data_IF_337504439131
#
_entry.id   IF_337504439131
#
_cell.length_a   1.000
_cell.length_b   1.000
_cell.length_c   1.000
_cell.angle_alpha   90.00
_cell.angle_beta   90.00
_cell.angle_gamma   90.00
#
_symmetry.space_group_name_H-M   'P 1'
#
loop_
_entity.id
_entity.type
_entity.pdbx_description
1 polymer ?
#
# COMPACT_ATOMS: atom_id res chain seq x y z
N UNK A 1 32.16 -2.69 -5.97
CA UNK A 1 32.53 -1.57 -6.82
C UNK A 1 31.40 -0.42 -6.22
N UNK A 2 32.44 1.57 -6.47
CA UNK A 2 31.82 2.07 -5.21
C UNK A 2 30.28 1.78 -6.19
N UNK A 3 29.50 2.73 -4.47
CA UNK A 3 27.57 2.75 -4.99
C UNK A 3 27.80 3.28 -6.38
N UNK A 4 27.15 3.76 -6.94
CA UNK A 4 26.27 4.37 -8.30
C UNK A 4 26.11 5.58 -7.76
N UNK A 5 26.42 6.82 -7.39
CA UNK A 5 25.95 8.07 -7.35
C UNK A 5 24.81 8.17 -7.46
N UNK A 6 24.24 7.75 -9.22
CA UNK A 6 23.41 7.77 -10.00
C UNK A 6 21.95 6.84 -9.59
N UNK A 7 22.53 5.95 -8.92
CA UNK A 7 20.91 5.14 -8.61
C UNK A 7 20.82 5.34 -7.36
N UNK A 8 21.85 6.00 -6.42
CA UNK A 8 21.32 6.87 -5.10
C UNK A 8 20.32 7.99 -5.23
N UNK A 9 20.77 8.55 -6.32
CA UNK A 9 20.01 9.97 -6.50
C UNK A 9 18.46 9.55 -7.22
N UNK A 10 18.74 8.53 -7.88
CA UNK A 10 17.07 7.52 -8.47
C UNK A 10 16.32 7.07 -7.47
N UNK A 11 16.79 6.84 -6.64
CA UNK A 11 16.39 6.49 -5.36
C UNK A 11 15.90 7.20 -4.55
N UNK A 12 16.50 8.34 -4.35
CA UNK A 12 16.08 9.77 -3.64
C UNK A 12 14.81 10.36 -4.58
N UNK A 13 14.70 10.97 -5.59
CA UNK A 13 13.90 10.96 -5.87
C UNK A 13 12.28 10.24 -6.06
N UNK A 14 12.40 9.17 -6.06
CA UNK A 14 11.60 8.04 -6.13
C UNK A 14 11.08 8.14 -4.35
N UNK A 15 11.51 8.10 -3.30
CA UNK A 15 10.99 8.84 -1.90
C UNK A 15 10.60 10.29 -1.73
N UNK A 16 10.81 10.90 -2.75
CA UNK A 16 10.58 12.69 -2.46
C UNK A 16 8.65 12.53 -3.53
N UNK A 17 9.16 11.35 -4.74
CA UNK A 17 7.41 10.95 -4.84
C UNK A 17 6.64 10.28 -4.33
N UNK A 18 7.42 9.53 -3.11
CA UNK A 18 6.44 8.71 -2.44
C UNK A 18 6.31 7.37 -2.39
N UNK A 19 7.54 6.82 -3.70
CA UNK A 19 7.23 5.64 -4.06
C UNK A 19 8.48 4.62 -3.41
N UNK A 20 8.50 4.74 -2.38
CA UNK A 20 9.13 3.77 -1.26
C UNK A 20 9.83 2.64 -1.90
N UNK A 21 8.62 1.66 -2.59
CA UNK A 21 8.48 0.37 -3.03
C UNK A 21 9.85 0.47 -4.08
N UNK A 22 9.48 1.16 -4.72
CA UNK A 22 10.35 1.04 -5.72
C UNK A 22 11.89 1.78 -5.51
N UNK A 23 11.97 3.16 -4.80
CA UNK A 23 12.85 2.75 -4.35
C UNK A 23 13.68 1.94 -3.64
N UNK A 24 13.31 0.94 -2.48
CA UNK A 24 13.71 -0.19 -2.16
C UNK A 24 14.20 -1.31 -3.22
N UNK A 25 13.45 -1.11 -3.80
CA UNK A 25 13.94 -2.37 -5.06
C UNK A 25 15.41 -1.92 -5.56
N UNK A 26 15.62 -0.55 -5.91
CA UNK A 26 17.16 -0.01 -6.17
C UNK A 26 17.89 -0.27 -5.12
N UNK A 27 17.82 0.30 -4.13
CA UNK A 27 18.71 0.36 -2.91
C UNK A 27 18.99 -1.64 -2.39
N UNK A 28 17.97 -2.14 -2.48
CA UNK A 28 18.58 -3.31 -2.03
C UNK A 28 19.58 -4.45 -2.27
N UNK A 29 19.90 -4.07 -3.69
CA UNK A 29 21.03 -4.92 -3.88
C UNK A 29 22.15 -4.21 -3.70
N UNK A 30 22.13 -2.76 -4.13
CA UNK A 30 23.35 -2.30 -3.38
C UNK A 30 23.64 -2.06 -1.83
N UNK A 31 23.06 -2.35 -0.68
CA UNK A 31 22.98 -2.92 0.13
C UNK A 31 23.52 -4.22 0.81
N UNK A 32 23.31 -5.45 -0.13
CA UNK A 32 23.84 -6.68 -0.02
C UNK A 32 25.20 -6.25 -0.50
N UNK A 33 25.78 -5.13 -1.48
CA UNK A 33 26.99 -5.01 -1.65
C UNK A 33 28.02 -4.08 -1.06
N UNK A 34 27.64 -3.42 -0.28
CA UNK A 34 28.09 -2.12 0.49
C UNK A 34 27.30 -2.13 1.70
N UNK A 35 26.68 -2.82 2.52
CA UNK A 35 26.54 -3.01 3.82
C UNK A 35 26.53 -2.43 4.79
N UNK A 36 27.77 -1.71 5.08
CA UNK A 36 28.03 -0.72 5.92
C UNK A 36 28.61 1.04 5.00
N UNK A 37 27.86 1.20 3.81
CA UNK A 37 27.74 2.37 3.34
C UNK A 37 26.79 3.51 4.29
N UNK A 38 27.43 4.57 4.72
CA UNK A 38 26.03 5.68 5.36
C UNK A 38 25.89 6.18 4.52
N UNK A 39 25.70 6.25 3.74
CA UNK A 39 25.01 7.36 2.14
C UNK A 39 23.87 6.30 2.28
N UNK A 40 23.99 5.15 1.84
CA UNK A 40 23.16 4.01 1.49
C UNK A 40 22.19 3.74 2.63
N UNK A 41 22.93 3.62 3.46
CA UNK A 41 22.01 3.44 4.83
C UNK A 41 20.60 4.21 5.18
N UNK A 42 21.64 5.53 5.15
CA UNK A 42 20.51 6.71 5.17
C UNK A 42 19.28 6.72 4.08
N UNK A 43 19.77 6.98 3.14
CA UNK A 43 18.49 6.54 2.34
C UNK A 43 17.69 5.28 2.17
N UNK A 44 18.25 4.47 2.72
CA UNK A 44 17.57 3.57 2.75
C UNK A 44 16.62 3.50 3.91
N UNK A 45 17.18 4.16 5.09
CA UNK A 45 16.02 4.53 6.77
C UNK A 45 14.64 5.19 5.87
N UNK A 46 15.10 6.08 4.48
CA UNK A 46 13.86 7.20 4.47
C UNK A 46 12.86 6.17 3.37
N UNK A 47 13.18 5.39 3.15
CA UNK A 47 12.73 4.38 1.95
C UNK A 47 11.61 2.77 2.59
N UNK A 48 12.55 3.14 3.96
CA UNK A 48 11.88 1.57 4.76
C UNK A 48 10.08 2.02 5.16
N UNK A 49 9.05 1.91 4.91
CA UNK A 49 7.56 1.39 5.06
C UNK A 49 7.42 0.97 6.52
N UNK A 50 8.03 -0.53 7.00
CA UNK A 50 8.00 -0.44 8.23
C UNK A 50 8.86 0.42 9.07
N UNK A 51 8.37 0.74 10.22
CA UNK A 51 8.98 1.88 11.42
C UNK A 51 9.59 0.93 11.81
N UNK A 52 9.93 -0.59 12.45
CA UNK A 52 10.68 -0.86 12.84
C UNK A 52 11.66 -1.08 11.81
N UNK A 53 11.86 -1.61 10.70
CA UNK A 53 12.69 -1.52 9.44
C UNK A 53 14.06 -0.20 9.82
N UNK A 54 13.18 0.88 9.51
CA UNK A 54 13.76 1.66 9.35
C UNK A 54 14.65 2.48 11.06
N UNK A 55 13.93 1.99 11.86
CA UNK A 55 14.68 2.39 13.19
C UNK A 55 15.98 1.35 12.95
N UNK A 56 15.78 0.24 12.98
CA UNK A 56 16.92 -0.77 12.90
C UNK A 56 18.33 -0.27 12.12
N UNK A 57 17.73 0.38 10.76
CA UNK A 57 18.90 1.18 9.58
C UNK A 57 19.73 2.08 10.53
N UNK A 58 19.01 2.96 10.84
CA UNK A 58 19.29 4.36 11.11
C UNK A 58 20.13 4.14 12.87
N UNK A 59 19.94 2.94 13.79
CA UNK A 59 20.40 2.25 14.87
C UNK A 59 21.84 1.64 13.83
N UNK A 60 21.92 0.89 13.33
CA UNK A 60 23.01 1.04 12.51
C UNK A 60 23.61 1.74 11.75
N UNK A 61 23.30 2.95 11.11
CA UNK A 61 24.13 4.51 10.83
C UNK A 61 24.47 4.50 12.21
N UNK A 62 24.33 4.98 13.03
CA UNK A 62 24.81 5.55 14.46
C UNK A 62 25.72 4.88 15.21
N UNK A 63 25.70 3.78 14.95
CA UNK A 63 26.83 2.52 15.47
C UNK A 63 28.11 2.77 14.63
N UNK A 64 28.11 3.04 13.26
CA UNK A 64 28.48 3.16 12.09
C UNK A 64 29.49 4.90 12.37
N UNK A 65 28.56 5.66 12.30
CA UNK A 65 28.80 7.40 12.06
C UNK A 65 28.09 8.03 13.08
N UNK A 66 28.07 8.24 14.59
CA UNK A 66 27.31 8.75 15.26
C UNK A 66 27.05 10.35 15.09
N UNK A 67 28.47 10.99 14.33
CA UNK A 67 27.98 12.25 13.99
C UNK A 67 27.88 12.60 12.41
N UNK A 68 26.86 11.68 11.79
CA UNK A 68 26.44 11.16 10.17
C UNK A 68 25.62 12.52 9.93
N UNK A 69 25.44 13.70 9.44
CA UNK A 69 24.80 14.82 9.60
C UNK A 69 22.89 14.43 9.00
N UNK A 70 21.81 15.07 10.00
CA UNK A 70 20.75 15.14 10.04
C UNK A 70 20.40 13.70 10.60
N UNK A 71 21.07 12.65 11.40
CA UNK A 71 20.79 11.40 11.80
C UNK A 71 20.13 11.86 13.14
N UNK A 72 20.70 13.06 13.81
CA UNK A 72 19.95 13.43 15.21
C UNK A 72 18.41 13.49 15.23
N UNK A 73 18.18 14.73 14.35
CA UNK A 73 16.71 14.81 14.22
C UNK A 73 15.75 13.71 13.61
N UNK A 74 16.53 12.75 13.14
CA UNK A 74 15.73 11.52 12.70
C UNK A 74 16.04 10.59 13.67
N UNK A 75 16.61 10.28 14.70
CA UNK A 75 16.57 9.64 15.83
C UNK A 75 15.67 10.22 17.01
N UNK A 76 15.25 11.36 17.10
CA UNK A 76 14.59 12.20 17.68
C UNK A 76 12.86 11.93 17.30
N UNK A 77 12.94 11.90 16.56
CA UNK A 77 11.53 11.88 15.24
C UNK A 77 10.72 10.38 15.58
N UNK A 78 12.02 9.25 15.18
CA UNK A 78 11.29 8.00 15.53
C UNK A 78 11.94 7.61 17.51
N UNK A 79 11.73 8.54 18.16
CA UNK A 79 12.18 8.64 19.46
C UNK A 79 13.22 7.32 20.06
N UNK A 80 14.45 7.13 19.41
CA UNK A 80 15.27 6.74 19.90
C UNK A 80 16.73 8.06 20.38
N UNK A 81 16.38 9.10 20.28
CA UNK A 81 16.96 10.12 20.90
C UNK A 81 17.28 9.76 23.01
N UNK A 82 16.22 9.02 22.88
CA UNK A 82 15.81 9.37 25.01
C UNK A 82 16.53 8.73 25.58
N UNK A 83 17.16 7.41 25.04
CA UNK A 83 17.96 5.66 25.68
C UNK A 83 19.06 6.01 26.51
N UNK A 84 19.85 7.25 26.38
CA UNK A 84 21.23 7.50 27.23
C UNK A 84 20.76 8.70 27.79
N UNK A 85 20.35 8.94 29.14
CA UNK A 85 20.01 9.58 30.69
C UNK A 85 19.93 9.16 31.64
N UNK A 86 20.03 7.66 31.86
CA UNK A 86 20.06 7.68 33.36
C UNK A 86 21.14 6.39 33.56
N UNK A 87 22.32 7.39 33.79
CA UNK A 87 23.33 6.83 34.71
C UNK A 87 22.97 7.54 35.83
N UNK A 88 22.11 6.82 36.62
CA UNK A 88 21.79 6.95 38.12
C UNK A 88 23.21 6.76 39.31
N UNK A 89 24.10 7.65 39.58
CA UNK A 89 24.98 7.43 40.18
C UNK A 89 24.70 7.47 41.77
N UNK A 90 24.59 6.16 42.60
CA UNK A 90 24.24 6.64 43.71
C UNK A 90 24.87 7.61 44.49
N UNK A 91 24.45 8.88 44.94
CA UNK A 91 25.27 9.26 45.61
C UNK A 91 24.79 10.57 46.93
N UNK A 92 24.44 10.17 47.81
CA UNK A 92 24.24 10.56 49.08
C UNK A 92 23.88 11.96 49.05
N UNK A 93 22.94 12.89 49.30
CA UNK A 93 22.03 13.38 49.94
C UNK A 93 23.22 13.92 51.09
N UNK A 94 23.24 15.08 52.37
CA UNK A 94 22.94 16.62 51.44
C UNK A 94 23.97 17.82 51.33
N UNK A 95 23.54 18.92 50.89
CA UNK A 95 23.31 20.29 51.79
C UNK A 95 22.79 21.39 50.91
N UNK A 96 22.22 22.00 51.58
CA UNK A 96 21.40 23.33 51.10
C UNK A 96 22.83 24.41 50.89
N UNK A 97 22.70 25.30 49.53
CA UNK A 97 22.80 26.91 49.48
C UNK A 97 22.43 26.84 48.44
N UNK A 98 21.19 27.98 49.10
CA UNK A 98 20.45 29.23 48.25
C UNK A 98 21.58 29.55 47.51
N UNK A 99 21.85 29.91 46.21
CA UNK A 99 22.27 30.88 45.10
C UNK A 99 21.42 32.00 44.45
N UNK A 100 21.19 32.91 44.74
CA UNK A 100 20.35 34.12 44.07
C UNK A 100 21.77 34.52 42.61
N UNK A 101 20.69 33.80 41.73
CA UNK A 101 21.35 34.28 40.29
C UNK A 101 20.21 35.47 40.11
N UNK A 102 20.62 36.47 39.34
CA UNK A 102 20.17 37.38 38.42
C UNK A 102 19.06 37.53 36.80
N UNK A 103 18.47 38.16 36.61
CA UNK A 103 17.26 37.93 35.36
C UNK A 103 17.83 38.09 33.66
N UNK A 104 17.78 37.08 33.27
CA UNK A 104 17.67 37.01 31.89
C UNK A 104 17.87 38.15 31.26
N UNK A 105 18.83 38.17 30.32
CA UNK A 105 18.61 38.77 29.20
C UNK A 105 17.26 38.47 28.14
N UNK A 106 16.89 39.56 27.50
CA UNK A 106 16.09 39.12 26.57
C UNK A 106 16.69 38.78 24.96
N UNK A 107 16.13 37.79 24.65
CA UNK A 107 16.27 37.85 23.56
C UNK A 107 15.55 38.19 22.64
N UNK A 108 16.38 39.16 21.37
CA UNK A 108 15.77 40.07 20.19
C UNK A 108 15.45 38.69 19.40
N UNK A 109 14.37 38.93 18.88
CA UNK A 109 13.94 37.94 17.53
C UNK A 109 13.82 39.07 16.21
N UNK A 110 15.58 38.25 15.72
CA UNK A 110 16.25 38.94 13.90
C UNK A 110 14.83 38.11 13.39
N UNK A 111 14.16 39.38 12.99
CA UNK A 111 13.72 39.17 11.82
C UNK A 111 14.85 38.63 10.06
N UNK A 112 14.06 37.31 9.97
CA UNK A 112 14.78 36.56 9.24
C UNK A 112 14.16 36.64 7.76
N UNK A 113 14.69 37.82 7.51
CA UNK A 113 13.82 38.06 6.20
C UNK A 113 14.88 36.82 4.68
N UNK A 114 13.18 36.00 4.67
CA UNK A 114 14.32 35.15 3.12
C UNK A 114 14.01 36.00 2.10
N UNK A 115 15.34 36.32 1.56
CA UNK A 115 15.34 36.99 0.21
C UNK A 115 14.46 35.42 -0.92
N UNK A 116 13.80 35.58 -1.52
CA UNK A 116 13.28 34.58 -2.77
C UNK A 116 14.00 34.82 -3.76
N UNK A 117 15.06 33.88 -4.24
CA UNK A 117 15.99 33.96 -5.21
C UNK A 117 15.04 33.23 -5.88
N UNK A 118 14.21 33.92 -7.24
CA UNK A 118 14.06 33.24 -8.36
C UNK A 118 14.88 32.65 -9.38
N UNK A 119 15.58 31.83 -9.18
CA UNK A 119 16.26 30.64 -9.94
C UNK A 119 15.38 30.47 -11.47
N UNK A 120 15.70 31.66 -12.20
CA UNK A 120 14.92 30.94 -13.55
C UNK A 120 16.17 30.29 -14.19
N UNK A 121 15.79 29.00 -14.03
CA UNK A 121 16.01 27.79 -14.87
C UNK A 121 15.60 27.35 -16.44
N UNK A 122 16.50 28.51 -16.98
CA UNK A 122 16.39 27.82 -18.72
C UNK A 122 16.52 26.77 -19.35
N UNK A 123 15.27 26.11 -19.33
CA UNK A 123 15.49 24.87 -19.74
C UNK A 123 15.79 24.23 -20.99
N UNK A 124 17.14 24.62 -21.77
CA UNK A 124 17.50 23.69 -23.25
C UNK A 124 16.83 22.54 -23.23
N UNK A 125 15.63 23.13 -24.42
CA UNK A 125 15.07 22.02 -25.21
C UNK A 125 15.97 21.22 -26.24
N UNK A 126 16.58 20.27 -26.71
CA UNK A 126 16.98 19.92 -27.36
C UNK A 126 17.40 17.84 -27.54
N UNK A 127 16.20 17.29 -27.67
CA UNK A 127 16.57 16.01 -27.61
C UNK A 127 15.54 15.16 -27.87
N UNK A 128 13.76 15.75 -27.86
CA UNK A 128 12.87 14.85 -27.90
C UNK A 128 12.26 13.85 -28.72
N UNK A 129 13.18 13.34 -30.08
CA UNK A 129 12.58 13.08 -30.98
C UNK A 129 12.97 11.73 -31.59
N UNK A 130 14.01 11.03 -31.05
CA UNK A 130 14.63 9.80 -31.03
C UNK A 130 13.88 8.44 -30.10
N UNK A 131 13.64 9.07 -29.04
CA UNK A 131 13.11 7.90 -28.17
C UNK A 131 11.68 7.79 -28.44
N UNK A 132 10.88 8.59 -28.87
CA UNK A 132 9.75 8.17 -29.68
C UNK A 132 9.60 7.42 -30.49
N UNK A 133 10.47 7.80 -31.33
CA UNK A 133 10.69 6.22 -32.54
C UNK A 133 11.51 4.64 -32.09
N UNK A 134 11.77 4.48 -30.96
CA UNK A 134 12.32 3.67 -30.18
C UNK A 134 11.09 2.96 -29.55
N UNK A 135 10.06 3.61 -29.06
CA UNK A 135 9.08 2.95 -28.56
C UNK A 135 8.00 2.69 -29.51
N UNK A 136 7.74 3.20 -30.50
CA UNK A 136 6.79 2.43 -31.50
C UNK A 136 7.23 1.37 -32.73
N UNK A 137 8.51 1.34 -32.53
CA UNK A 137 9.41 0.47 -32.92
C UNK A 137 9.19 -1.33 -32.14
N UNK A 138 9.50 -0.75 -30.66
CA UNK A 138 9.49 -1.99 -29.80
C UNK A 138 8.01 -2.17 -29.98
N UNK A 139 7.16 -1.42 -29.89
CA UNK A 139 5.25 -1.57 -29.68
C UNK A 139 5.00 -2.76 -31.25
N UNK A 140 5.69 -1.97 -32.28
CA UNK A 140 4.92 -2.88 -33.43
C UNK A 140 5.85 -4.60 -33.46
N UNK A 141 7.04 -4.59 -33.09
CA UNK A 141 7.33 -5.96 -33.03
C UNK A 141 6.76 -6.95 -31.70
N UNK A 142 6.51 -6.29 -30.95
CA UNK A 142 5.53 -6.84 -29.70
C UNK A 142 3.96 -7.55 -30.46
N UNK A 143 3.27 -6.26 -31.10
CA UNK A 143 1.87 -6.87 -32.25
C UNK A 143 2.13 -7.78 -33.17
N UNK A 144 3.34 -7.84 -33.78
CA UNK A 144 3.89 -8.82 -34.91
C UNK A 144 3.63 -10.22 -34.34
N UNK A 145 4.54 -10.24 -33.27
CA UNK A 145 5.12 -11.57 -32.36
C UNK A 145 3.52 -12.10 -31.83
N UNK A 146 2.83 -11.36 -31.17
CA UNK A 146 1.58 -12.01 -30.43
C UNK A 146 0.88 -12.43 -32.01
N UNK A 147 0.46 -11.63 -32.67
CA UNK A 147 -0.36 -12.00 -34.04
C UNK A 147 0.13 -13.29 -34.78
N UNK A 148 1.79 -13.66 -34.84
CA UNK A 148 2.21 -14.96 -35.12
C UNK A 148 2.31 -15.95 -34.29
N UNK A 149 2.19 -15.30 -32.98
CA UNK A 149 2.13 -16.73 -31.80
C UNK A 149 0.61 -17.05 -31.28
N UNK A 150 -0.41 -16.13 -31.96
CA UNK A 150 -1.65 -16.58 -32.50
C UNK A 150 -1.97 -17.44 -33.71
N UNK A 151 -1.53 -17.03 -34.84
CA UNK A 151 -1.69 -17.68 -36.02
C UNK A 151 -1.07 -19.29 -35.63
N UNK A 152 -0.23 -19.30 -35.01
CA UNK A 152 0.87 -21.16 -35.01
C UNK A 152 -0.24 -21.95 -34.01
N UNK A 153 -1.40 -21.39 -33.46
CA UNK A 153 -2.29 -22.47 -32.91
C UNK A 153 -1.88 -23.44 -31.45
N UNK A 154 -0.83 -22.73 -31.02
CA UNK A 154 -0.22 -23.09 -29.77
C UNK A 154 -1.11 -22.94 -28.36
N UNK A 155 -1.92 -22.04 -28.56
CA UNK A 155 -3.10 -21.94 -27.33
C UNK A 155 -4.58 -22.26 -27.63
N UNK A 156 -4.15 -23.14 -27.81
CA UNK A 156 -5.30 -23.83 -28.05
C UNK A 156 -5.75 -24.77 -26.17
N UNK A 157 -6.80 -24.19 -25.99
CA UNK A 157 -7.46 -24.95 -24.50
C UNK A 157 -7.04 -26.50 -24.77
N UNK A 158 -6.54 -27.02 -23.64
CA UNK A 158 -6.35 -28.45 -23.48
C UNK A 158 -8.20 -28.97 -23.58
N UNK A 159 -8.69 -29.54 -24.43
CA UNK A 159 -9.71 -30.34 -24.27
C UNK A 159 -9.48 -31.40 -23.34
N UNK A 160 -10.39 -31.40 -22.26
CA UNK A 160 -10.22 -32.35 -20.92
C UNK A 160 -11.25 -33.76 -21.79
N UNK A 161 -9.97 -34.43 -22.16
CA UNK A 161 -11.08 -36.02 -22.24
C UNK A 161 -12.47 -36.14 -21.34
N UNK A 162 -13.69 -36.06 -21.94
CA UNK A 162 -14.37 -36.58 -20.89
C UNK A 162 -14.33 -38.39 -20.48
N UNK A 163 -14.22 -38.52 -19.20
CA UNK A 163 -14.53 -39.77 -18.64
C UNK A 163 -15.82 -40.10 -18.73
N UNK A 164 -15.58 -41.51 -19.12
CA UNK A 164 -17.63 -41.99 -18.82
C UNK A 164 -18.37 -42.31 -17.59
N UNK A 165 -18.95 -41.08 -17.32
CA UNK A 165 -19.70 -41.39 -15.90
C UNK A 165 -21.08 -42.57 -16.34
N UNK A 166 -20.56 -43.29 -15.14
CA UNK A 166 -21.85 -44.14 -15.19
C UNK A 166 -23.40 -43.52 -15.25
N UNK A 167 -24.05 -44.19 -16.30
CA UNK A 167 -25.33 -44.12 -16.12
C UNK A 167 -25.83 -44.50 -14.60
N UNK A 168 -26.77 -44.22 -13.58
CA UNK A 168 -27.76 -44.87 -12.90
C UNK A 168 -28.54 -43.77 -13.01
N UNK A 169 -29.52 -44.56 -13.60
CA UNK A 169 -30.88 -44.29 -13.47
C UNK A 169 -32.05 -44.79 -12.74
N UNK A 170 -32.20 -43.51 -12.08
CA UNK A 170 -32.71 -43.08 -10.39
C UNK A 170 -33.81 -42.22 -11.15
N UNK A 171 -35.51 -42.59 -11.01
CA UNK A 171 -36.79 -42.75 -11.38
C UNK A 171 -37.14 -41.10 -10.92
N UNK A 172 -36.76 -40.23 -11.39
CA UNK A 172 -37.65 -39.47 -11.01
C UNK A 172 -38.84 -38.74 -10.78
N UNK A 173 -39.63 -38.39 -9.82
CA UNK A 173 -40.87 -37.76 -9.57
C UNK A 173 -41.39 -37.16 -10.61
N UNK A 174 -42.36 -36.88 -10.89
CA UNK A 174 -42.46 -35.46 -11.81
C UNK A 174 -42.90 -34.53 -10.84
N UNK A 175 -41.95 -33.40 -10.64
CA UNK A 175 -42.26 -32.22 -9.99
C UNK A 175 -42.70 -31.32 -11.15
N UNK A 176 -43.72 -30.69 -10.44
CA UNK A 176 -44.10 -29.64 -11.21
C UNK A 176 -43.35 -28.12 -10.98
N UNK A 177 -42.47 -27.66 -12.15
CA UNK A 177 -41.67 -27.02 -11.91
C UNK A 177 -42.30 -25.41 -12.24
N UNK A 178 -42.10 -24.72 -10.85
CA UNK A 178 -42.75 -23.75 -10.66
C UNK A 178 -41.64 -22.60 -11.23
N UNK A 179 -41.96 -22.12 -12.43
CA UNK A 179 -40.62 -21.02 -12.66
C UNK A 179 -40.70 -19.99 -12.00
N UNK A 180 -40.36 -19.87 -11.09
CA UNK A 180 -40.58 -18.87 -10.19
C UNK A 180 -39.37 -17.79 -10.76
N UNK A 181 -40.24 -16.99 -11.48
CA UNK A 181 -39.62 -15.63 -12.02
C UNK A 181 -38.31 -14.88 -10.86
N UNK A 182 -37.49 -15.49 -10.56
CA UNK A 182 -36.73 -14.88 -9.36
C UNK A 182 -36.63 -13.13 -9.85
N UNK A 183 -37.10 -12.40 -9.21
CA UNK A 183 -37.01 -11.39 -9.14
C UNK A 183 -35.41 -10.68 -8.75
N UNK A 184 -34.65 -10.97 -9.36
CA UNK A 184 -33.24 -10.20 -9.54
C UNK A 184 -33.24 -8.62 -9.13
N UNK A 185 -33.47 -9.06 -7.78
CA UNK A 185 -33.22 -7.35 -6.93
C UNK A 185 -31.64 -7.03 -7.31
N UNK A 186 -32.17 -6.26 -7.99
CA UNK A 186 -30.93 -5.61 -8.12
C UNK A 186 -30.02 -4.34 -7.51
N UNK A 187 -29.13 -5.26 -6.53
CA UNK A 187 -28.10 -4.53 -5.87
C UNK A 187 -28.34 -2.88 -6.11
N UNK A 188 -28.35 -1.38 -5.86
CA UNK A 188 -28.42 -0.54 -5.89
C UNK A 188 -27.12 -0.25 -5.40
N UNK A 189 -26.18 -0.48 -6.15
CA UNK A 189 -24.72 -0.42 -6.21
C UNK A 189 -24.75 0.83 -6.65
N UNK A 190 -25.38 1.99 -7.01
CA UNK A 190 -25.10 3.36 -7.39
C UNK A 190 -25.27 4.12 -5.35
N UNK A 191 -26.44 3.73 -5.15
CA UNK A 191 -26.86 4.02 -3.44
C UNK A 191 -25.24 3.91 -2.72
N UNK A 192 -24.47 2.10 -2.72
CA UNK A 192 -23.60 1.85 -2.40
C UNK A 192 -22.60 2.73 -2.40
N UNK A 193 -22.18 3.01 -3.55
CA UNK A 193 -20.89 3.64 -4.12
C UNK A 193 -20.82 5.28 -3.33
N UNK A 194 -22.51 6.15 -3.78
CA UNK A 194 -22.51 7.15 -3.22
C UNK A 194 -22.38 7.55 -1.77
N UNK A 195 -22.38 6.04 -0.93
CA UNK A 195 -21.72 6.11 0.60
C UNK A 195 -20.36 5.61 0.86
N UNK A 196 -19.95 5.51 -0.22
CA UNK A 196 -17.86 5.31 0.03
C UNK A 196 -17.69 6.32 -0.25
N UNK A 197 -16.94 6.79 0.51
CA UNK A 197 -16.03 8.18 0.58
C UNK A 197 -14.95 7.83 0.59
N UNK A 198 -14.55 7.15 -0.52
CA UNK A 198 -13.69 6.94 -1.51
C UNK A 198 -13.30 6.79 -3.25
N UNK A 199 -12.13 6.69 -3.94
CA UNK A 199 -12.42 7.22 -5.10
C UNK A 199 -12.32 5.48 -5.79
N UNK A 200 -13.51 5.26 -6.30
CA UNK A 200 -13.67 3.61 -7.41
C UNK A 200 -13.05 3.59 -8.04
N UNK A 201 -12.22 2.67 -8.69
CA UNK A 201 -11.96 1.97 -9.96
C UNK A 201 -12.87 1.75 -10.53
N UNK A 202 -12.40 1.51 -12.50
CA UNK A 202 -13.35 1.39 -13.56
C UNK A 202 -13.90 0.39 -12.89
N UNK A 203 -13.42 -0.52 -12.66
CA UNK A 203 -14.79 -2.07 -11.97
C UNK A 203 -15.70 -1.57 -10.91
N UNK A 204 -15.08 -0.37 -10.25
CA UNK A 204 -16.54 -0.04 -9.33
C UNK A 204 -16.65 -1.17 -8.00
N UNK A 205 -18.06 -1.81 -8.32
CA UNK A 205 -18.82 -3.00 -6.99
C UNK A 205 -19.19 -3.68 -8.29
N UNK A 206 -18.82 -5.19 -7.63
CA UNK A 206 -18.58 -6.09 -8.23
C UNK A 206 -19.36 -7.24 -7.65
N UNK A 207 -20.18 -8.38 -8.08
CA UNK A 207 -20.64 -9.70 -7.40
C UNK A 207 -19.68 -10.92 -7.76
N UNK A 208 -18.95 -10.93 -7.45
CA UNK A 208 -18.03 -12.16 -7.84
C UNK A 208 -17.79 -13.37 -7.09
N UNK A 209 -17.81 -14.14 -7.97
CA UNK A 209 -17.33 -15.78 -6.83
C UNK A 209 -15.99 -16.18 -7.24
N UNK A 210 -15.49 -15.51 -5.42
CA UNK A 210 -14.10 -15.78 -5.32
C UNK A 210 -13.57 -17.18 -4.45
N UNK A 211 -12.48 -16.90 -4.20
CA UNK A 211 -12.18 -18.05 -2.90
C UNK A 211 -12.66 -18.25 -1.33
N UNK A 212 -13.16 -17.17 -1.03
CA UNK A 212 -14.42 -17.06 0.00
C UNK A 212 -15.88 -17.38 -0.22
N UNK A 213 -16.06 -17.62 -1.83
CA UNK A 213 -17.35 -17.80 -2.00
C UNK A 213 -18.25 -16.35 -2.51
N UNK A 214 -19.08 -16.53 -2.86
CA UNK A 214 -20.03 -15.24 -3.72
C UNK A 214 -19.88 -13.89 -2.99
N UNK A 215 -18.64 -12.67 -3.27
CA UNK A 215 -18.57 -12.28 -2.42
C UNK A 215 -18.98 -10.80 -3.29
N UNK A 216 -18.85 -9.76 -2.51
CA UNK A 216 -19.53 -8.47 -3.09
C UNK A 216 -18.12 -7.46 -2.72
N UNK A 217 -17.12 -7.44 -4.27
CA UNK A 217 -16.20 -6.85 -3.67
C UNK A 217 -16.23 -5.09 -4.49
N UNK A 218 -15.81 -4.46 -3.86
CA UNK A 218 -15.44 -2.68 -3.69
C UNK A 218 -13.99 -2.56 -4.21
N UNK A 219 -13.98 -2.12 -5.34
CA UNK A 219 -12.26 -2.01 -6.04
C UNK A 219 -12.24 -0.47 -5.97
N UNK A 220 -10.97 -0.10 -5.35
CA UNK A 220 -10.81 1.38 -4.72
C UNK A 220 -9.52 1.38 -5.39
N UNK A 221 -9.19 2.80 -5.82
CA UNK A 221 -8.17 3.56 -6.52
C UNK A 221 -7.38 3.83 -5.35
N UNK A 222 -6.33 2.85 -5.12
CA UNK A 222 -5.05 3.30 -4.01
C UNK A 222 -4.49 2.88 -4.68
N UNK A 223 -2.81 3.60 -4.38
CA UNK A 223 -1.39 3.36 -4.21
C UNK A 223 -0.89 2.40 -3.17
N UNK A 224 -0.35 1.22 -2.69
CA UNK A 224 0.19 0.74 -1.90
C UNK A 224 0.89 1.86 -0.69
N UNK A 225 0.50 1.69 0.50
CA UNK A 225 1.39 2.86 1.43
C UNK A 225 0.73 2.48 2.93
N UNK A 226 1.07 3.71 3.60
CA UNK A 226 0.44 3.60 4.91
C UNK A 226 -1.19 3.71 5.33
N UNK A 227 -1.65 4.81 4.20
CA UNK A 227 -3.56 4.85 4.04
C UNK A 227 -3.91 3.51 3.61
N UNK A 228 -3.59 2.73 3.12
CA UNK A 228 -4.16 1.42 2.35
C UNK A 228 -4.73 1.00 3.19
N UNK A 229 -4.07 0.75 4.42
CA UNK A 229 -4.97 0.24 5.65
C UNK A 229 -6.46 0.85 6.21
N UNK A 230 -6.47 1.92 6.43
CA UNK A 230 -7.50 3.22 6.64
C UNK A 230 -8.45 3.00 5.46
N UNK A 231 -8.43 3.05 4.28
CA UNK A 231 -9.33 2.86 3.05
C UNK A 231 -9.53 1.67 2.95
N UNK A 232 -9.28 0.49 3.58
CA UNK A 232 -9.66 -0.56 3.42
C UNK A 232 -10.91 -0.94 4.80
N UNK A 233 -10.14 -0.39 6.07
CA UNK A 233 -11.06 -0.09 6.91
C UNK A 233 -12.40 0.82 7.14
N UNK A 234 -12.03 1.78 6.30
CA UNK A 234 -13.53 2.76 5.94
C UNK A 234 -14.41 1.80 5.33
N UNK A 235 -13.92 1.32 3.89
CA UNK A 235 -15.04 0.69 3.33
C UNK A 235 -15.70 -0.57 4.39
N UNK A 236 -14.78 -1.20 4.44
CA UNK A 236 -15.88 -2.63 5.66
C UNK A 236 -16.73 -1.70 6.78
N UNK A 237 -16.01 -0.86 7.43
CA UNK A 237 -16.97 -0.23 8.03
C UNK A 237 -18.69 0.67 7.30
N UNK A 238 -18.09 1.12 6.12
CA UNK A 238 -19.82 1.32 5.63
C UNK A 238 -20.22 -0.09 5.24
N UNK A 239 -19.30 -0.82 4.72
CA UNK A 239 -20.44 -2.30 3.81
C UNK A 239 -20.74 -3.06 5.35
N UNK A 240 -20.53 -2.71 6.56
CA UNK A 240 -20.68 -3.37 7.71
C UNK A 240 -22.31 -3.30 8.15
N UNK A 241 -22.42 -1.40 7.69
CA UNK A 241 -23.35 -0.53 8.40
C UNK A 241 -24.56 -0.86 7.32
N UNK A 242 -24.01 -1.19 6.17
CA UNK A 242 -25.56 -2.11 4.77
C UNK A 242 -26.54 -2.89 5.63
N UNK A 243 -27.26 -2.86 5.28
CA UNK A 243 -28.75 -3.98 5.48
C UNK A 243 -28.54 -4.87 4.63
N UNK A 244 -28.38 -6.14 5.08
CA UNK A 244 -27.91 -7.73 3.90
C UNK A 244 -28.35 -7.84 2.90
N UNK A 245 -29.83 -7.45 2.94
CA UNK A 245 -30.64 -7.31 1.73
C UNK A 245 -29.81 -6.38 0.49
N UNK A 246 -29.24 -5.71 0.84
CA UNK A 246 -28.46 -4.60 -0.31
C UNK A 246 -27.41 -5.41 -0.60
N UNK A 247 -26.88 -6.26 -0.15
CA UNK A 247 -25.83 -7.16 -0.62
C UNK A 247 -26.09 -8.19 -1.98
N UNK A 248 -26.95 -8.24 -2.19
CA UNK A 248 -27.62 -8.98 -3.46
C UNK A 248 -27.25 -10.74 -3.64
N UNK A 249 -27.03 -11.36 -1.84
CA UNK A 249 -26.78 -12.58 -1.92
C UNK A 249 -25.35 -12.71 -1.80
N UNK A 250 -24.96 -12.23 -1.66
CA UNK A 250 -23.37 -11.91 -1.02
C UNK A 250 -23.36 -12.34 0.28
N UNK A 251 -22.48 -13.61 0.69
CA UNK A 251 -22.02 -14.30 1.87
C UNK A 251 -20.83 -13.80 2.09
N UNK A 252 -19.70 -13.09 1.39
CA UNK A 252 -18.77 -12.21 1.81
C UNK A 252 -18.62 -10.83 1.55
N UNK A 253 -17.90 -9.94 2.22
CA UNK A 253 -17.36 -8.37 1.42
C UNK A 253 -15.89 -8.48 0.96
N UNK A 254 -15.62 -8.01 0.51
CA UNK A 254 -13.74 -7.82 -0.27
C UNK A 254 -13.93 -6.61 -0.69
N UNK A 255 -12.50 -5.83 -0.32
CA UNK A 255 -12.06 -4.79 -0.80
C UNK A 255 -10.89 -4.86 -1.97
N UNK A 256 -10.96 -4.81 -2.80
CA UNK A 256 -9.68 -4.56 -3.72
C UNK A 256 -8.92 -3.09 -3.93
N UNK A 257 -7.78 -2.98 -3.32
CA UNK A 257 -6.98 -2.19 -3.96
C UNK A 257 -6.14 -2.58 -5.40
N UNK A 258 -6.63 -1.08 -5.98
CA UNK A 258 -6.78 -1.04 -7.33
C UNK A 258 -5.49 0.28 -8.06
N UNK A 259 -4.36 -0.16 -9.27
CA UNK A 259 -3.73 0.80 -9.64
C UNK A 259 -4.64 1.90 -10.57
N UNK A 260 -5.27 2.07 -10.55
CA UNK A 260 -6.54 3.32 -11.34
C UNK A 260 -5.73 3.57 -13.00
N UNK A 261 -4.32 3.41 -13.03
CA UNK A 261 -3.38 3.95 -14.44
C UNK A 261 -3.52 2.45 -15.10
N UNK A 262 -3.12 1.50 -14.20
CA UNK A 262 -2.89 0.46 -14.69
C UNK A 262 -4.08 -0.64 -15.09
N UNK A 263 -5.34 -0.52 -14.11
CA UNK A 263 -6.16 -1.00 -13.47
C UNK A 263 -5.72 -2.27 -13.00
N UNK A 264 -4.73 -2.70 -12.37
CA UNK A 264 -3.64 -3.86 -11.69
C UNK A 264 -4.40 -3.41 -10.48
N UNK A 265 -5.00 -4.93 -9.96
CA UNK A 265 -5.25 -5.19 -8.53
C UNK A 265 -3.89 -5.36 -7.41
N UNK A 266 -3.57 -4.59 -6.92
CA UNK A 266 -2.23 -4.91 -5.95
C UNK A 266 -2.58 -5.84 -4.60
N UNK A 267 -3.96 -5.68 -4.25
CA UNK A 267 -3.94 -6.21 -3.15
C UNK A 267 -5.76 -6.75 -2.98
N UNK A 268 -6.30 -7.87 -2.44
CA UNK A 268 -7.30 -8.32 -2.12
C UNK A 268 -7.67 -8.63 -0.50
N UNK A 269 -8.83 -8.27 0.21
CA UNK A 269 -9.02 -8.87 1.16
C UNK A 269 -10.75 -9.17 1.64
N UNK A 270 -10.48 -10.38 2.32
CA UNK A 270 -12.38 -10.44 2.30
C UNK A 270 -12.83 -10.72 3.32
N UNK A 271 -14.45 -10.34 4.34
CA UNK A 271 -14.41 -10.72 5.35
C UNK A 271 -15.88 -11.51 5.21
N UNK A 272 -16.15 -12.70 6.03
CA UNK A 272 -17.93 -12.79 6.04
C UNK A 272 -18.68 -11.48 6.05
N UNK A 273 -19.77 -11.92 5.65
CA UNK A 273 -21.17 -11.15 6.18
C UNK A 273 -21.26 -10.80 7.29
N UNK A 274 -21.54 -12.28 8.03
CA UNK A 274 -21.55 -12.71 9.50
C UNK A 274 -21.36 -11.62 10.64
N UNK A 275 -19.43 -12.18 10.30
CA UNK A 275 -18.34 -11.27 10.85
C UNK A 275 -18.50 -9.79 11.19
N UNK A 276 -18.99 -8.99 10.02
CA UNK A 276 -19.42 -7.78 9.46
C UNK A 276 -20.36 -7.42 10.12
N UNK A 277 -21.33 -8.06 10.61
CA UNK A 277 -22.85 -7.89 11.02
C UNK A 277 -22.56 -7.70 12.62
N UNK A 278 -21.54 -8.94 13.23
CA UNK A 278 -20.90 -8.85 14.88
C UNK A 278 -20.17 -7.40 15.07
N UNK A 279 -19.35 -7.16 13.75
CA UNK A 279 -18.58 -5.92 14.27
C UNK A 279 -19.59 -4.53 13.81
N UNK A 280 -20.74 -4.39 13.39
CA UNK A 280 -21.49 -3.48 13.26
C UNK A 280 -22.67 -3.37 14.33
N UNK A 281 -22.99 -4.46 15.05
CA UNK A 281 -23.33 -4.32 15.94
C UNK A 281 -22.75 -4.30 17.46
N UNK A 282 -21.26 -4.01 17.89
CA UNK A 282 -20.45 -3.97 18.83
C UNK A 282 -20.21 -5.40 19.10
N UNK A 283 -20.77 -6.33 18.76
CA UNK A 283 -20.09 -7.57 19.39
C UNK A 283 -18.29 -8.08 19.45
N UNK A 284 -18.22 -7.55 18.27
CA UNK A 284 -16.30 -7.50 17.61
C UNK A 284 -15.92 -6.48 17.88
N UNK A 285 -14.97 -5.89 18.58
CA UNK A 285 -14.18 -4.72 18.34
C UNK A 285 -12.96 -5.00 16.61
N UNK A 286 -12.93 -3.84 16.52
CA UNK A 286 -11.99 -3.86 15.36
C UNK A 286 -10.81 -4.13 15.00
N UNK A 287 -10.69 -4.56 16.09
CA UNK A 287 -9.24 -5.58 15.81
C UNK A 287 -9.37 -7.14 15.63
N UNK A 288 -10.38 -7.30 16.30
CA UNK A 288 -11.05 -8.85 16.23
C UNK A 288 -11.89 -8.91 14.47
N UNK A 289 -12.25 -7.69 14.41
CA UNK A 289 -12.82 -7.92 13.21
C UNK A 289 -11.80 -8.45 11.88
N UNK A 290 -10.95 -7.10 11.92
CA UNK A 290 -9.80 -7.26 11.02
C UNK A 290 -8.96 -8.64 10.92
N UNK A 291 -8.54 -9.40 12.26
CA UNK A 291 -8.08 -10.57 12.10
C UNK A 291 -8.82 -11.77 11.57
N UNK A 292 -10.35 -11.56 11.21
CA UNK A 292 -10.81 -12.45 10.42
C UNK A 292 -10.60 -12.26 8.52
N UNK A 293 -10.09 -11.16 8.40
CA UNK A 293 -10.13 -10.49 7.33
C UNK A 293 -9.16 -11.91 6.15
N UNK A 294 -9.66 -12.15 5.12
CA UNK A 294 -8.30 -13.35 4.66
C UNK A 294 -8.82 -12.94 3.07
N UNK A 295 -7.25 -13.22 2.40
CA UNK A 295 -7.24 -12.47 1.09
C UNK A 295 -7.56 -13.66 0.12
N UNK A 296 -8.14 -13.00 -1.01
CA UNK A 296 -9.15 -14.19 -1.71
C UNK A 296 -8.16 -13.38 -3.44
#
# INVERSE_FOLDING_TARGET
>A
MPVSSETLNEAFELIEKGDYAQARFLLKPLLAEAPDDEDLLWVYAHAAEDEKEGRDILLRLRALNPDYPGLHPLLTQVGLASATSVSSTPKSVPSSTSEKVAPSPAYETEDFELEEAVVATESASGGGRSCLYLILAGLLILVVTLVLLNASGVLAPAQVADEPTATIESETPAATVDTQTASSQTVDMESLAASLDVDLAEQGIELSDTALGQTLVVYVCQLPGPNATDVIRSVFDTLAQQPTDALGGATHFGVGLTECGSNTVLRSVGASVEDAISFAQGETDAAAFEATWRPF
#
